data_IF_910832798801
#
_entry.id   IF_910832798801
#
_cell.length_a   1.000
_cell.length_b   1.000
_cell.length_c   1.000
_cell.angle_alpha   90.00
_cell.angle_beta   90.00
_cell.angle_gamma   90.00
#
_symmetry.space_group_name_H-M   'P 1'
#
loop_
_entity.id
_entity.type
_entity.pdbx_description
1 polymer ?
#
# COMPACT_ATOMS: atom_id res chain seq x y z
N UNK A 1 21.51 -1.98 9.11
CA UNK A 1 21.31 -2.39 7.88
C UNK A 1 22.61 -3.38 7.86
N UNK A 2 22.09 -4.16 6.11
CA UNK A 2 22.60 -5.55 6.03
C UNK A 2 24.00 -5.42 5.42
N UNK A 3 24.20 -4.40 4.82
CA UNK A 3 25.83 -3.69 4.23
C UNK A 3 26.10 -2.67 4.86
N UNK A 4 26.88 -3.50 6.23
CA UNK A 4 27.55 -2.20 7.27
C UNK A 4 29.03 -2.16 6.52
N UNK A 5 29.61 -3.25 5.79
CA UNK A 5 30.74 -2.70 5.31
C UNK A 5 31.06 -1.73 4.47
N UNK A 6 29.27 -1.85 3.78
CA UNK A 6 29.65 -0.71 2.24
C UNK A 6 28.86 0.65 2.77
N UNK A 7 28.57 0.78 4.00
CA UNK A 7 28.32 1.95 4.48
C UNK A 7 29.69 2.43 5.09
N UNK A 8 30.18 1.85 5.88
CA UNK A 8 31.75 2.10 6.67
C UNK A 8 32.74 2.76 5.09
N UNK A 9 32.67 1.84 4.16
CA UNK A 9 33.32 2.12 3.19
C UNK A 9 32.99 3.53 2.62
N UNK A 10 31.46 3.75 2.23
CA UNK A 10 31.33 4.97 1.79
C UNK A 10 31.17 5.84 2.45
N UNK A 11 31.38 5.97 4.05
CA UNK A 11 31.75 6.43 4.42
C UNK A 11 33.24 7.57 5.08
N UNK A 12 34.43 6.27 4.43
CA UNK A 12 35.65 6.71 4.45
C UNK A 12 35.98 6.99 3.15
N UNK A 13 34.97 7.38 2.20
CA UNK A 13 35.34 7.34 0.48
C UNK A 13 34.79 8.49 -0.18
N UNK A 14 35.42 9.58 -0.07
CA UNK A 14 34.69 11.21 -0.11
C UNK A 14 33.73 11.04 -1.65
N UNK A 15 34.90 10.41 -2.69
CA UNK A 15 34.60 10.12 -4.07
C UNK A 15 33.23 9.62 -4.25
N UNK A 16 33.03 8.59 -3.41
CA UNK A 16 31.86 7.95 -3.26
C UNK A 16 30.54 8.50 -2.89
N UNK A 17 30.56 8.93 -1.54
CA UNK A 17 29.86 10.06 -1.16
C UNK A 17 29.25 10.89 -2.53
N UNK A 18 29.77 11.59 -2.95
CA UNK A 18 29.76 12.38 -4.44
C UNK A 18 29.19 11.67 -5.36
N UNK A 19 29.58 10.35 -6.02
CA UNK A 19 28.80 9.45 -6.91
C UNK A 19 27.55 9.13 -6.20
N UNK A 20 27.18 8.88 -5.09
CA UNK A 20 25.67 8.46 -4.50
C UNK A 20 25.21 9.75 -4.10
N UNK A 21 25.46 10.76 -3.99
CA UNK A 21 24.75 12.30 -4.02
C UNK A 21 23.70 12.14 -4.65
N UNK A 22 22.33 13.14 -3.90
CA UNK A 22 21.61 13.55 -4.26
C UNK A 22 21.51 14.47 -5.53
N UNK A 23 22.33 15.10 -6.32
CA UNK A 23 22.74 15.79 -7.23
C UNK A 23 23.08 14.75 -8.65
N UNK A 24 23.96 14.14 -8.43
CA UNK A 24 24.67 12.88 -8.89
C UNK A 24 23.75 11.68 -9.55
N UNK A 25 22.95 11.46 -8.70
CA UNK A 25 21.54 10.67 -8.60
C UNK A 25 20.74 10.92 -9.67
N UNK A 26 20.65 12.44 -9.56
CA UNK A 26 19.74 12.74 -10.67
C UNK A 26 20.75 13.29 -12.13
N UNK A 27 21.64 13.85 -11.71
CA UNK A 27 22.37 13.92 -13.31
C UNK A 27 22.80 12.88 -14.25
N UNK A 28 23.23 11.64 -13.06
CA UNK A 28 23.69 10.67 -13.85
C UNK A 28 23.21 9.10 -13.16
N UNK A 29 21.68 8.46 -13.18
CA UNK A 29 21.35 7.50 -12.25
C UNK A 29 21.97 6.34 -12.72
N UNK A 30 22.76 6.05 -14.47
CA UNK A 30 23.63 4.86 -14.26
C UNK A 30 24.68 4.80 -13.90
N UNK A 31 25.52 5.83 -13.40
CA UNK A 31 26.93 5.89 -12.82
C UNK A 31 26.78 5.93 -11.58
N UNK A 32 25.49 6.03 -10.74
CA UNK A 32 25.37 6.55 -9.55
C UNK A 32 24.83 5.06 -9.27
N UNK A 33 24.07 3.54 -10.00
CA UNK A 33 24.18 2.88 -9.65
C UNK A 33 25.12 1.31 -9.97
N UNK A 34 25.86 2.08 -10.88
CA UNK A 34 27.10 0.90 -11.06
C UNK A 34 28.32 1.59 -10.76
N UNK A 35 29.09 2.57 -10.71
CA UNK A 35 30.06 2.60 -10.09
C UNK A 35 29.54 3.42 -8.35
N UNK A 36 28.52 3.79 -8.36
CA UNK A 36 28.39 4.07 -6.92
C UNK A 36 27.80 3.33 -5.66
N UNK A 37 27.03 2.03 -6.33
CA UNK A 37 26.44 0.86 -5.15
C UNK A 37 27.27 -0.17 -5.99
N UNK A 38 26.55 -1.09 -7.52
CA UNK A 38 27.09 -2.30 -7.60
C UNK A 38 28.68 -3.00 -7.57
N UNK A 39 29.58 -2.14 -8.11
CA UNK A 39 30.98 -2.26 -8.30
C UNK A 39 31.39 -2.20 -6.30
N UNK A 40 31.28 -1.51 -5.64
CA UNK A 40 31.75 -1.34 -4.17
C UNK A 40 30.95 -2.62 -3.92
N UNK A 41 29.46 -3.30 -3.83
CA UNK A 41 29.21 -4.38 -3.55
C UNK A 41 30.08 -5.45 -3.73
N UNK A 42 30.27 -5.43 -5.07
CA UNK A 42 30.93 -6.59 -5.65
C UNK A 42 32.33 -6.62 -5.08
N UNK A 43 32.84 -5.67 -5.16
CA UNK A 43 34.36 -5.39 -4.58
C UNK A 43 34.62 -6.07 -2.72
N UNK A 44 33.63 -5.50 -2.29
CA UNK A 44 33.91 -5.55 -1.19
C UNK A 44 33.26 -7.38 -0.80
N UNK A 45 32.49 -7.69 -1.31
CA UNK A 45 31.96 -9.05 -1.28
C UNK A 45 33.23 -10.28 -1.59
N UNK A 46 34.02 -9.41 -2.71
CA UNK A 46 35.24 -10.37 -3.05
C UNK A 46 36.61 -9.98 -2.57
N UNK A 47 36.30 -8.99 -1.81
CA UNK A 47 37.71 -9.10 0.25
C UNK A 47 36.91 -9.38 1.08
N UNK A 48 36.15 -11.14 1.02
CA UNK A 48 35.18 -11.08 2.45
C UNK A 48 34.69 -10.47 3.40
N UNK A 49 34.41 -8.71 2.96
CA UNK A 49 33.74 -8.15 4.08
C UNK A 49 32.11 -8.16 4.16
N UNK A 50 31.36 -8.39 3.17
CA UNK A 50 29.93 -9.33 2.95
C UNK A 50 29.86 -10.61 2.99
N UNK A 51 29.33 -11.36 4.15
CA UNK A 51 28.98 -12.75 4.16
C UNK A 51 28.52 -13.29 2.86
N UNK A 52 28.94 -14.39 2.48
CA UNK A 52 28.33 -15.46 1.48
C UNK A 52 26.70 -15.48 1.43
N UNK A 53 26.12 -14.44 1.87
CA UNK A 53 25.13 -14.57 1.56
C UNK A 53 23.96 -14.60 0.29
N UNK A 54 22.56 -14.38 -0.16
CA UNK A 54 22.04 -13.78 -1.18
C UNK A 54 21.40 -12.64 -0.32
N UNK A 55 21.04 -11.55 -0.96
CA UNK A 55 20.52 -10.47 -0.63
C UNK A 55 19.43 -10.23 -1.68
N UNK A 56 18.61 -9.10 -0.78
CA UNK A 56 17.21 -8.81 -1.94
C UNK A 56 16.93 -7.29 -1.40
N UNK A 57 17.16 -6.84 -2.73
CA UNK A 57 16.10 -5.62 -2.99
C UNK A 57 14.52 -5.82 -3.31
N UNK A 58 14.21 -5.30 -2.32
CA UNK A 58 12.59 -5.17 -2.40
C UNK A 58 11.85 -4.12 -2.94
N UNK A 59 11.08 -4.14 -3.77
CA UNK A 59 10.43 -2.65 -4.78
C UNK A 59 9.18 -2.94 -4.74
N UNK A 60 8.62 -2.59 -3.84
CA UNK A 60 7.37 -2.79 -3.35
C UNK A 60 6.22 -1.60 -4.40
N UNK A 61 5.22 -1.84 -4.67
CA UNK A 61 4.27 -1.53 -6.14
C UNK A 61 5.31 -0.73 -7.41
N UNK A 62 5.82 -1.73 -7.98
CA UNK A 62 7.32 -0.96 -8.74
C UNK A 62 5.80 -0.01 -10.16
N UNK A 63 4.08 -0.56 -10.35
CA UNK A 63 3.45 0.65 -11.29
C UNK A 63 3.27 1.91 -10.80
N UNK A 64 3.66 2.22 -9.56
CA UNK A 64 3.26 3.29 -9.04
C UNK A 64 3.92 4.36 -9.35
N UNK A 65 5.65 3.97 -10.05
CA UNK A 65 6.56 5.14 -10.37
C UNK A 65 6.29 5.33 -12.05
N UNK A 66 5.34 4.78 -12.39
CA UNK A 66 4.35 5.02 -13.81
C UNK A 66 3.73 5.94 -13.77
N UNK A 67 3.10 6.16 -12.83
CA UNK A 67 2.00 7.62 -12.90
C UNK A 67 2.98 8.81 -12.69
N UNK A 68 4.05 9.03 -12.55
CA UNK A 68 5.32 10.00 -12.40
C UNK A 68 6.25 9.91 -13.23
N UNK A 69 6.00 9.22 -14.12
CA UNK A 69 7.21 9.02 -15.82
C UNK A 69 7.57 10.20 -15.92
N UNK A 70 8.41 10.94 -16.01
CA UNK A 70 9.11 11.94 -16.55
C UNK A 70 9.17 11.97 -17.82
N UNK A 71 9.07 13.50 -18.57
CA UNK A 71 8.91 13.46 -19.77
C UNK A 71 10.85 12.91 -20.43
N UNK A 72 11.71 12.96 -19.46
CA UNK A 72 12.87 12.55 -20.24
C UNK A 72 13.34 11.67 -19.44
N UNK A 73 14.06 10.61 -19.51
CA UNK A 73 14.85 9.35 -18.87
C UNK A 73 13.99 8.69 -18.67
N UNK A 74 14.47 7.42 -17.55
CA UNK A 74 14.03 6.26 -17.36
C UNK A 74 13.14 6.16 -15.99
N UNK A 75 11.80 5.75 -16.37
CA UNK A 75 11.29 5.20 -14.99
C UNK A 75 11.77 3.72 -14.11
N UNK A 76 11.57 3.77 -12.71
CA UNK A 76 12.18 2.74 -12.31
C UNK A 76 12.15 1.50 -12.94
N UNK A 77 10.91 1.18 -13.92
CA UNK A 77 10.65 -0.13 -14.71
C UNK A 77 11.93 -0.35 -15.89
N UNK A 78 11.81 0.98 -16.73
CA UNK A 78 12.96 0.84 -17.82
C UNK A 78 14.52 0.98 -17.14
N UNK A 79 14.67 1.71 -15.77
CA UNK A 79 16.03 1.77 -15.14
C UNK A 79 16.30 -0.19 -14.48
N UNK A 80 15.55 -0.79 -14.90
CA UNK A 80 16.05 -2.03 -14.05
C UNK A 80 16.25 -2.86 -14.96
N UNK A 81 15.30 -2.90 -16.21
CA UNK A 81 15.44 -3.37 -17.62
C UNK A 81 17.18 -2.87 -17.60
N UNK A 82 17.36 -1.99 -17.77
CA UNK A 82 18.72 -1.38 -18.39
C UNK A 82 19.70 -2.12 -17.81
N UNK A 83 19.65 -2.30 -16.63
CA UNK A 83 20.81 -2.36 -15.66
C UNK A 83 20.59 -3.97 -15.18
N UNK A 84 19.80 -4.47 -14.97
CA UNK A 84 19.51 -6.50 -15.29
C UNK A 84 20.90 -6.99 -15.27
N UNK A 85 21.36 -6.95 -16.46
CA UNK A 85 22.67 -7.77 -16.96
C UNK A 85 24.38 -6.78 -15.88
N UNK A 86 23.83 -6.03 -15.21
CA UNK A 86 25.16 -5.43 -14.13
C UNK A 86 25.16 -5.90 -12.94
N UNK A 87 23.70 -6.69 -12.32
CA UNK A 87 23.33 -6.82 -11.53
C UNK A 87 24.50 -7.75 -10.60
N UNK A 88 24.91 -8.27 -9.71
CA UNK A 88 26.06 -9.59 -9.13
C UNK A 88 24.75 -10.46 -9.07
N UNK A 89 25.45 -11.47 -9.28
CA UNK A 89 23.53 -12.69 -9.37
C UNK A 89 23.73 -13.40 -7.73
N UNK A 90 24.42 -12.83 -6.74
CA UNK A 90 24.34 -13.21 -5.12
C UNK A 90 22.84 -11.77 -4.71
N UNK A 91 22.76 -10.98 -5.82
CA UNK A 91 21.88 -9.38 -5.70
C UNK A 91 20.55 -9.61 -6.04
N UNK A 92 19.60 -10.15 -5.81
CA UNK A 92 18.09 -10.04 -6.15
C UNK A 92 17.50 -9.36 -6.10
N UNK A 93 16.63 -9.03 -7.01
CA UNK A 93 15.72 -7.95 -6.94
C UNK A 93 14.19 -8.52 -7.26
N UNK A 94 13.12 -7.99 -5.84
CA UNK A 94 11.96 -8.61 -5.76
C UNK A 94 11.14 -7.44 -6.13
N UNK A 95 9.95 -7.44 -7.12
CA UNK A 95 9.42 -6.39 -7.55
C UNK A 95 7.75 -6.92 -7.42
N UNK A 96 7.21 -6.29 -6.74
CA UNK A 96 5.31 -6.58 -6.72
C UNK A 96 5.23 -5.52 -7.85
N UNK A 97 3.53 -5.36 -8.57
CA UNK A 97 3.08 -4.93 -9.41
C UNK A 97 1.93 -5.20 -9.52
N UNK A 98 1.21 -3.91 -9.77
CA UNK A 98 -0.63 -4.79 -9.30
C UNK A 98 -1.17 -5.48 -10.89
N UNK A 99 -2.02 -6.58 -10.86
CA UNK A 99 -2.18 -7.20 -11.80
C UNK A 99 -2.79 -6.23 -13.01
N UNK A 100 -3.52 -5.53 -12.96
CA UNK A 100 -4.39 -4.72 -13.74
C UNK A 100 -3.08 -3.66 -14.60
N UNK A 101 -1.63 -3.49 -14.44
CA UNK A 101 -0.53 -3.19 -15.06
C UNK A 101 0.49 -4.11 -15.05
N UNK A 102 0.85 -4.83 -15.21
CA UNK A 102 1.83 -6.05 -15.21
C UNK A 102 2.32 -5.59 -16.59
N UNK A 103 1.81 -5.21 -17.58
CA UNK A 103 2.32 -5.30 -18.81
C UNK A 103 3.51 -3.85 -18.68
N UNK A 104 3.40 -3.60 -18.01
CA UNK A 104 4.86 -2.73 -17.52
C UNK A 104 5.96 -3.05 -17.35
N UNK A 105 5.93 -4.60 -16.89
CA UNK A 105 7.08 -5.26 -16.51
C UNK A 105 7.44 -6.49 -17.53
N UNK A 106 6.56 -6.36 -18.78
CA UNK A 106 6.66 -7.19 -19.82
C UNK A 106 8.38 -7.48 -20.47
N UNK A 107 9.05 -6.52 -20.49
CA UNK A 107 10.65 -6.66 -20.82
C UNK A 107 11.76 -6.94 -19.37
N UNK A 108 10.88 -7.16 -18.24
CA UNK A 108 12.01 -7.63 -17.11
C UNK A 108 12.06 -9.12 -17.19
N UNK A 109 13.28 -9.77 -17.37
CA UNK A 109 13.75 -10.80 -17.19
C UNK A 109 13.44 -11.41 -15.64
N UNK A 110 12.44 -11.19 -15.41
CA UNK A 110 12.07 -11.53 -13.69
C UNK A 110 10.97 -12.91 -14.02
N UNK A 111 11.15 -14.19 -13.12
CA UNK A 111 10.18 -14.95 -12.99
C UNK A 111 8.90 -14.30 -12.18
N UNK A 112 8.07 -14.48 -12.79
CA UNK A 112 6.39 -14.18 -12.56
C UNK A 112 6.01 -15.15 -11.38
N UNK A 113 5.37 -14.38 -10.07
CA UNK A 113 4.50 -15.35 -9.56
C UNK A 113 2.88 -14.40 -9.62
N UNK A 114 2.09 -14.99 -9.10
CA UNK A 114 0.51 -14.24 -9.11
C UNK A 114 0.12 -14.84 -8.25
N UNK A 115 -0.52 -13.84 -7.35
CA UNK A 115 -1.16 -14.43 -6.12
C UNK A 115 -2.63 -14.09 -6.37
N UNK A 116 -3.08 -13.87 -7.41
CA UNK A 116 -4.62 -13.10 -7.23
C UNK A 116 -4.87 -14.26 -8.44
N UNK A 117 -4.78 -15.55 -8.60
CA UNK A 117 -4.93 -16.58 -9.64
C UNK A 117 -6.39 -17.25 -8.96
N UNK A 118 -7.36 -16.81 -8.41
CA UNK A 118 -8.03 -17.63 -7.63
C UNK A 118 -8.99 -18.58 -8.16
N UNK A 119 -9.23 -18.71 -9.77
CA UNK A 119 -9.42 -19.80 -10.49
C UNK A 119 -8.72 -21.12 -10.61
N UNK A 120 -7.58 -20.85 -10.37
CA UNK A 120 -6.30 -21.73 -10.32
C UNK A 120 -5.53 -21.97 -8.86
N UNK A 121 -5.91 -21.26 -7.86
CA UNK A 121 -5.54 -21.42 -6.16
C UNK A 121 -6.69 -21.54 -5.47
N UNK A 122 -6.59 -22.81 -5.44
CA UNK A 122 -7.65 -23.62 -4.15
C UNK A 122 -6.98 -23.55 -2.95
N UNK A 123 -6.08 -22.64 -2.65
CA UNK A 123 -5.30 -22.41 -1.24
C UNK A 123 -6.01 -21.10 -1.02
N UNK A 124 -6.10 -20.17 -2.05
CA UNK A 124 -6.47 -19.05 -1.37
C UNK A 124 -7.65 -18.87 -1.32
N UNK A 125 -8.39 -19.93 -2.09
CA UNK A 125 -9.83 -19.78 -1.43
C UNK A 125 -10.02 -20.69 0.14
N UNK A 126 -8.94 -21.40 0.51
CA UNK A 126 -9.25 -21.79 1.63
C UNK A 126 -8.79 -21.21 2.71
N UNK A 127 -7.55 -20.25 2.31
CA UNK A 127 -7.14 -19.62 3.70
C UNK A 127 -7.96 -18.09 3.67
N UNK A 128 -8.95 -17.40 2.61
CA UNK A 128 -9.54 -16.78 2.92
C UNK A 128 -10.69 -17.11 3.49
N UNK A 129 -11.23 -18.45 3.09
CA UNK A 129 -12.41 -18.84 3.80
C UNK A 129 -12.22 -19.12 5.42
N UNK A 130 -11.02 -19.90 5.93
CA UNK A 130 -10.17 -20.11 7.28
C UNK A 130 -10.12 -18.65 7.54
N UNK A 131 -9.66 -17.92 7.14
CA UNK A 131 -9.87 -16.20 7.87
C UNK A 131 -11.05 -15.56 7.97
N UNK A 132 -11.95 -16.22 7.63
CA UNK A 132 -13.20 -15.18 7.33
C UNK A 132 -13.91 -16.02 8.61
N UNK A 133 -13.89 -17.54 8.41
CA UNK A 133 -14.48 -18.29 9.81
C UNK A 133 -13.72 -17.98 11.13
N UNK A 134 -12.17 -17.51 10.89
CA UNK A 134 -11.86 -17.48 12.17
C UNK A 134 -12.09 -16.41 12.58
N UNK A 135 -12.02 -14.96 12.14
CA UNK A 135 -12.88 -13.55 12.63
C UNK A 135 -14.08 -14.02 12.85
N UNK A 136 -14.92 -14.50 12.22
CA UNK A 136 -16.42 -15.22 12.86
C UNK A 136 -16.37 -15.81 14.38
N UNK A 137 -16.03 -16.92 14.49
CA UNK A 137 -15.69 -17.59 15.71
C UNK A 137 -15.39 -16.73 16.97
N UNK A 138 -14.20 -15.68 16.99
CA UNK A 138 -13.51 -14.65 17.84
C UNK A 138 -14.06 -13.44 17.56
N UNK A 139 -15.77 -12.72 17.07
CA UNK A 139 -16.04 -11.85 17.56
C UNK A 139 -17.53 -12.16 17.49
N UNK A 140 -18.27 -12.03 18.77
CA UNK A 140 -19.54 -11.97 18.96
C UNK A 140 -20.17 -11.11 18.28
N UNK A 141 -19.61 -9.83 18.57
CA UNK A 141 -20.22 -8.56 17.41
C UNK A 141 -21.01 -9.20 16.10
N UNK A 142 -19.84 -9.60 15.43
CA UNK A 142 -20.09 -10.04 13.70
C UNK A 142 -20.76 -11.14 13.95
N UNK A 143 -21.31 -12.24 14.70
CA UNK A 143 -21.69 -13.48 14.57
C UNK A 143 -23.06 -12.75 15.17
N UNK A 144 -23.48 -11.90 16.06
CA UNK A 144 -25.07 -11.32 16.17
C UNK A 144 -25.64 -10.57 15.31
N UNK A 145 -24.56 -10.21 14.37
CA UNK A 145 -24.57 -9.05 13.40
C UNK A 145 -25.10 -10.19 12.21
N UNK A 146 -24.87 -11.27 11.98
CA UNK A 146 -25.02 -12.55 11.14
C UNK A 146 -26.24 -13.09 11.19
N UNK A 147 -26.39 -13.56 11.92
CA UNK A 147 -27.51 -14.33 12.81
C UNK A 147 -28.90 -13.81 13.17
N UNK A 148 -28.39 -12.41 13.87
CA UNK A 148 -30.21 -11.35 13.92
C UNK A 148 -30.80 -11.36 12.83
N UNK A 149 -29.83 -11.84 11.04
CA UNK A 149 -30.87 -11.53 9.78
C UNK A 149 -31.78 -12.40 9.61
N UNK A 150 -31.92 -13.46 10.13
CA UNK A 150 -32.86 -14.65 9.50
C UNK A 150 -34.09 -14.86 10.69
N UNK A 151 -34.55 -13.42 10.57
CA UNK A 151 -35.92 -13.26 11.84
C UNK A 151 -36.96 -13.96 11.23
N UNK A 152 -37.34 -15.12 10.30
CA UNK A 152 -38.39 -15.46 10.36
C UNK A 152 -38.38 -17.27 9.85
N UNK A 153 -37.36 -17.72 10.10
CA UNK A 153 -36.89 -19.31 9.90
C UNK A 153 -36.03 -19.94 10.92
N UNK A 154 -36.33 -21.16 11.60
CA UNK A 154 -35.50 -21.79 12.80
C UNK A 154 -34.36 -21.97 11.75
N UNK A 155 -33.87 -21.37 10.87
CA UNK A 155 -32.01 -21.83 10.39
C UNK A 155 -31.30 -21.80 11.70
N UNK A 156 -30.33 -22.51 11.64
CA UNK A 156 -29.21 -23.02 12.78
C UNK A 156 -28.54 -21.74 12.82
N UNK A 157 -28.24 -21.00 13.59
CA UNK A 157 -27.09 -19.93 13.80
C UNK A 157 -25.69 -20.69 13.08
N UNK A 158 -24.94 -21.58 13.13
CA UNK A 158 -24.55 -22.36 12.09
C UNK A 158 -24.30 -22.05 10.65
N UNK A 159 -25.69 -22.61 9.93
CA UNK A 159 -26.11 -22.30 8.61
C UNK A 159 -25.71 -21.46 8.02
N UNK A 160 -26.52 -19.81 8.73
CA UNK A 160 -26.40 -18.70 8.75
C UNK A 160 -24.98 -18.07 8.57
N UNK A 161 -23.96 -18.67 9.60
CA UNK A 161 -22.48 -18.38 9.13
C UNK A 161 -22.14 -18.62 8.16
N UNK A 162 -22.04 -20.05 7.97
CA UNK A 162 -21.83 -20.68 6.76
C UNK A 162 -22.26 -19.91 5.61
N UNK A 163 -23.60 -19.50 5.25
CA UNK A 163 -24.48 -19.05 4.25
C UNK A 163 -23.19 -17.43 4.16
N UNK A 164 -23.17 -16.91 5.43
CA UNK A 164 -22.61 -15.75 5.34
C UNK A 164 -20.84 -15.97 4.56
N UNK A 165 -20.10 -16.74 5.16
CA UNK A 165 -18.95 -16.88 4.82
C UNK A 165 -18.54 -17.15 3.31
N UNK A 166 -19.68 -17.99 2.86
CA UNK A 166 -19.65 -18.59 1.03
C UNK A 166 -19.56 -17.59 0.30
N UNK A 167 -20.63 -16.34 1.17
CA UNK A 167 -21.08 -15.46 0.43
C UNK A 167 -20.27 -14.00 0.43
N UNK A 168 -19.23 -14.00 1.23
CA UNK A 168 -17.87 -12.91 1.53
C UNK A 168 -16.83 -13.57 0.65
N UNK A 169 -16.72 -15.18 0.69
CA UNK A 169 -15.83 -15.42 0.17
C UNK A 169 -16.37 -14.88 -1.25
N UNK A 170 -16.92 -14.82 -1.99
CA UNK A 170 -17.18 -14.91 -3.09
C UNK A 170 -17.24 -13.30 -3.94
N UNK A 171 -17.70 -12.34 -3.16
CA UNK A 171 -17.51 -11.02 -2.87
C UNK A 171 -16.22 -10.94 -2.79
N UNK A 172 -14.93 -11.38 -2.26
CA UNK A 172 -13.77 -10.80 -2.11
C UNK A 172 -12.55 -10.75 -3.32
N UNK A 173 -13.26 -11.76 -4.07
CA UNK A 173 -12.31 -11.92 -5.33
C UNK A 173 -10.77 -12.18 -5.05
N UNK A 174 -10.72 -12.84 -4.51
CA UNK A 174 -9.39 -12.80 -3.67
C UNK A 174 -8.67 -11.81 -2.77
N UNK A 175 -9.42 -10.55 -2.43
CA UNK A 175 -8.95 -9.97 -1.93
C UNK A 175 -9.29 -10.14 -0.14
N UNK A 176 -8.22 -10.81 0.50
CA UNK A 176 -8.34 -9.93 1.89
C UNK A 176 -8.10 -8.92 2.88
N UNK A 177 -7.61 -7.59 2.15
CA UNK A 177 -8.17 -6.33 2.88
C UNK A 177 -9.43 -6.30 2.10
N UNK A 178 -10.32 -6.27 1.28
CA UNK A 178 -11.46 -6.16 1.39
C UNK A 178 -12.55 -7.20 2.33
N UNK A 179 -11.96 -8.53 3.12
CA UNK A 179 -12.63 -9.07 3.85
C UNK A 179 -12.20 -8.81 5.02
N UNK A 180 -11.04 -8.33 4.91
CA UNK A 180 -10.46 -7.82 6.63
C UNK A 180 -11.46 -5.92 6.84
N UNK A 181 -12.06 -5.51 5.93
CA UNK A 181 -12.39 -4.27 5.98
C UNK A 181 -13.97 -4.59 6.21
N UNK A 182 -14.10 -5.19 5.61
CA UNK A 182 -15.98 -5.48 6.19
C UNK A 182 -16.21 -6.28 7.41
N UNK A 183 -15.26 -7.10 7.65
CA UNK A 183 -15.35 -7.58 9.00
C UNK A 183 -15.18 -6.49 9.84
N UNK A 184 -13.93 -6.08 9.90
CA UNK A 184 -14.33 -4.61 10.67
C UNK A 184 -15.15 -3.66 10.53
N UNK A 185 -15.95 -3.37 9.94
CA UNK A 185 -17.52 -2.35 9.86
C UNK A 185 -18.34 -3.58 9.99
N UNK A 186 -18.74 -4.32 10.25
CA UNK A 186 -19.45 -5.50 10.92
C UNK A 186 -19.22 -5.31 12.53
N UNK A 187 -17.97 -5.46 12.85
CA UNK A 187 -17.34 -5.72 14.27
C UNK A 187 -17.83 -4.72 15.35
N UNK A 188 -17.31 -3.38 14.28
CA UNK A 188 -17.74 -2.40 14.67
C UNK A 188 -19.47 -1.65 14.86
N UNK A 189 -20.28 -2.34 14.36
CA UNK A 189 -21.46 -1.93 14.21
C UNK A 189 -21.85 -0.86 13.21
N UNK A 190 -20.75 -0.57 12.25
CA UNK A 190 -20.58 0.53 11.22
C UNK A 190 -21.42 -0.34 10.22
N UNK A 191 -22.30 -1.16 10.15
CA UNK A 191 -22.65 -2.29 8.93
C UNK A 191 -23.84 -3.01 9.78
N UNK A 192 -24.75 -3.12 9.11
CA UNK A 192 -25.39 -4.20 9.43
C UNK A 192 -26.24 -4.99 8.78
N UNK A 193 -25.93 -6.12 8.90
CA UNK A 193 -27.10 -7.47 7.58
C UNK A 193 -28.45 -7.31 8.27
N UNK A 194 -29.02 -6.25 6.88
CA UNK A 194 -30.38 -6.47 7.59
C UNK A 194 -31.63 -7.80 6.54
N UNK A 195 -30.46 -8.42 5.95
CA UNK A 195 -31.63 -9.74 5.02
C UNK A 195 -30.25 -10.60 4.80
N UNK A 196 -30.98 -11.84 4.52
CA UNK A 196 -30.01 -13.24 4.17
C UNK A 196 -29.66 -12.90 2.43
N UNK A 197 -30.30 -12.20 2.06
CA UNK A 197 -29.32 -11.56 0.58
C UNK A 197 -28.32 -11.07 0.76
N UNK A 198 -27.73 -10.63 1.63
CA UNK A 198 -26.67 -9.42 1.72
C UNK A 198 -26.76 -8.32 0.97
N UNK A 199 -27.27 -7.68 0.22
CA UNK A 199 -27.36 -6.66 -0.41
C UNK A 199 -26.92 -5.28 -0.42
N UNK A 200 -27.38 -5.36 1.35
CA UNK A 200 -26.32 -4.18 1.93
C UNK A 200 -24.58 -4.74 2.08
N UNK A 201 -24.10 -5.54 1.81
CA UNK A 201 -22.54 -5.43 2.17
C UNK A 201 -22.03 -4.73 1.13
N UNK A 202 -21.36 -3.96 0.81
CA UNK A 202 -19.97 -3.16 -0.51
C UNK A 202 -19.85 -4.67 -1.36
N UNK A 203 -19.76 -4.13 -2.82
CA UNK A 203 -19.28 -5.33 -3.38
C UNK A 203 -17.63 -5.15 -4.22
N UNK A 204 -17.64 -3.88 -3.44
CA UNK A 204 -16.04 -3.27 -4.12
C UNK A 204 -15.55 -2.76 -2.88
N UNK A 205 -13.34 -2.45 -2.67
CA UNK A 205 -12.92 -1.71 -2.22
C UNK A 205 -13.44 -0.27 -1.81
N UNK A 206 -14.05 0.40 -3.12
CA UNK A 206 -14.11 1.72 -3.39
C UNK A 206 -15.46 1.73 -2.87
N UNK A 207 -16.36 0.97 -2.69
CA UNK A 207 -17.55 1.40 -1.74
C UNK A 207 -17.17 1.36 -0.40
N UNK A 208 -16.31 0.32 0.43
CA UNK A 208 -15.95 0.14 1.45
C UNK A 208 -15.44 1.48 1.82
N UNK A 209 -14.47 2.15 1.37
CA UNK A 209 -13.92 3.57 1.83
C UNK A 209 -14.72 4.97 1.58
N UNK A 210 -15.49 4.64 0.67
CA UNK A 210 -16.59 5.54 0.63
C UNK A 210 -17.61 5.33 2.06
N UNK A 211 -17.85 4.32 2.27
CA UNK A 211 -18.96 4.26 3.58
C UNK A 211 -18.55 4.65 4.54
N UNK A 212 -16.77 4.24 5.00
CA UNK A 212 -15.79 5.04 5.86
C UNK A 212 -15.93 6.20 5.96
N UNK A 213 -15.79 7.14 4.78
CA UNK A 213 -15.41 8.37 4.07
C UNK A 213 -17.18 8.86 4.98
N UNK A 214 -18.21 8.63 4.58
CA UNK A 214 -19.88 8.88 5.11
C UNK A 214 -19.53 9.26 6.26
N UNK A 215 -18.70 7.50 7.16
CA UNK A 215 -19.03 7.63 8.51
C UNK A 215 -18.20 8.94 9.10
N UNK A 216 -17.09 8.88 8.27
CA UNK A 216 -16.29 10.08 9.10
C UNK A 216 -16.90 11.25 9.00
N UNK A 217 -17.60 11.93 7.55
CA UNK A 217 -18.07 12.78 7.21
C UNK A 217 -19.39 12.83 6.61
N UNK A 218 -20.31 12.93 7.37
CA UNK A 218 -22.26 12.80 7.39
C UNK A 218 -22.56 13.45 6.29
N UNK A 219 -21.81 14.53 6.34
CA UNK A 219 -22.46 15.80 5.53
C UNK A 219 -21.32 16.74 5.27
N UNK A 220 -21.21 17.62 3.69
CA UNK A 220 -21.02 18.22 2.79
C UNK A 220 -19.81 18.71 4.02
N UNK A 221 -20.88 20.22 4.81
CA UNK A 221 -20.12 20.82 5.83
C UNK A 221 -19.24 20.57 6.80
N UNK A 222 -18.83 18.80 6.79
CA UNK A 222 -17.93 18.60 8.02
C UNK A 222 -17.29 17.91 6.53
N UNK A 223 -17.45 17.64 5.45
CA UNK A 223 -16.32 17.66 4.80
C UNK A 223 -15.71 18.48 4.19
N UNK A 224 -15.99 19.41 3.40
CA UNK A 224 -15.64 21.06 3.67
C UNK A 224 -14.48 21.21 4.52
N UNK A 225 -14.65 21.51 5.63
CA UNK A 225 -13.59 21.76 6.39
C UNK A 225 -11.89 21.45 6.41
N UNK A 226 -12.45 19.68 5.51
CA UNK A 226 -10.75 19.28 5.19
C UNK A 226 -10.35 19.31 4.15
N UNK A 227 -11.32 19.19 3.21
CA UNK A 227 -11.11 19.28 1.78
C UNK A 227 -9.81 20.00 0.99
N UNK A 228 -9.86 21.27 1.93
CA UNK A 228 -8.37 22.00 1.13
C UNK A 228 -7.15 21.29 1.46
N UNK A 229 -6.68 20.72 3.09
CA UNK A 229 -5.81 19.87 3.16
C UNK A 229 -5.78 18.44 2.51
N UNK A 230 -6.56 18.16 1.74
CA UNK A 230 -7.28 16.73 0.84
C UNK A 230 -6.85 17.00 -0.16
N UNK A 231 -6.37 18.57 -1.06
CA UNK A 231 -6.31 19.03 -1.81
C UNK A 231 -4.95 19.30 -2.05
N UNK A 232 -4.15 19.59 -0.81
CA UNK A 232 -3.13 20.32 -1.20
C UNK A 232 -2.22 18.62 -1.09
N UNK A 233 -2.32 17.91 -0.29
CA UNK A 233 -2.12 15.97 -0.06
C UNK A 233 -2.15 15.61 -1.39
N UNK A 234 -3.12 15.55 -2.33
CA UNK A 234 -2.69 14.89 -3.36
C UNK A 234 -2.49 15.44 -4.47
N UNK A 235 -2.25 17.23 -4.66
CA UNK A 235 -1.37 17.89 -5.38
C UNK A 235 -0.17 17.92 -5.43
N UNK A 236 0.46 17.63 -4.12
CA UNK A 236 1.73 17.06 -4.02
C UNK A 236 2.79 15.76 -4.30
N UNK A 237 3.75 16.61 -5.60
CA UNK A 237 4.61 15.32 -5.59
C UNK A 237 5.40 14.72 -4.84
N UNK A 238 5.59 15.21 -3.65
CA UNK A 238 6.40 14.59 -2.69
C UNK A 238 5.65 14.55 -1.26
N UNK A 239 6.03 13.36 -0.18
CA UNK A 239 5.32 13.78 1.00
C UNK A 239 5.67 15.20 1.90
N UNK A 240 4.75 15.98 2.43
CA UNK A 240 4.60 17.32 2.69
C UNK A 240 4.76 16.81 4.45
N UNK A 241 5.17 17.39 4.98
CA UNK A 241 5.43 17.37 6.85
C UNK A 241 4.00 18.17 7.20
N UNK A 242 3.95 18.10 8.42
CA UNK A 242 2.66 19.21 8.73
C UNK A 242 2.25 20.53 8.84
N UNK A 243 3.83 20.94 8.58
CA UNK A 243 3.99 22.09 8.45
C UNK A 243 3.72 22.81 7.03
N UNK A 244 4.38 21.87 6.35
CA UNK A 244 4.16 22.46 4.86
C UNK A 244 2.44 22.10 4.02
N UNK A 245 1.95 21.42 4.74
CA UNK A 245 0.68 21.13 4.38
C UNK A 245 -0.14 22.55 5.05
N UNK A 246 0.07 23.01 6.15
CA UNK A 246 -0.69 23.86 6.90
C UNK A 246 -0.28 25.36 6.03
N UNK A 247 1.38 25.87 5.55
CA UNK A 247 1.40 26.79 5.35
C UNK A 247 0.94 27.02 3.53
N UNK A 248 0.84 25.66 2.64
CA UNK A 248 0.02 25.65 1.72
C UNK A 248 -1.62 25.27 1.58
N UNK A 249 -2.21 25.30 2.70
CA UNK A 249 -3.27 25.73 2.88
C UNK A 249 -3.47 27.06 3.20
N UNK A 250 -2.78 27.97 3.71
CA UNK A 250 -2.93 28.92 4.13
C UNK A 250 -2.57 29.50 3.12
N UNK A 251 -1.26 29.50 2.10
CA UNK A 251 -1.43 30.16 0.71
C UNK A 251 -2.59 30.41 -0.20
N UNK A 252 -3.68 29.36 -0.05
CA UNK A 252 -4.75 29.57 -0.70
C UNK A 252 -5.78 30.82 -0.01
N UNK A 253 -5.81 30.96 0.73
CA UNK A 253 -6.28 32.18 2.02
C UNK A 253 -5.66 33.56 1.79
N UNK A 254 -6.49 34.31 1.77
CA UNK A 254 -6.51 36.20 1.29
C UNK A 254 -6.71 36.53 3.22
N UNK A 255 -7.74 36.84 3.06
CA UNK A 255 -8.14 37.88 4.30
C UNK A 255 -8.41 36.92 5.56
N UNK A 256 -8.47 35.51 5.45
CA UNK A 256 -8.79 34.68 6.49
C UNK A 256 -7.81 33.45 6.18
N UNK A 257 -6.78 33.70 7.26
CA UNK A 257 -6.06 32.15 7.49
C UNK A 257 -6.73 31.47 8.39
N UNK A 258 -6.56 29.84 8.22
CA UNK A 258 -6.75 28.57 9.23
C UNK A 258 -6.27 29.05 10.30
N UNK A 259 -6.16 29.05 11.56
CA UNK A 259 -5.40 29.08 13.12
C UNK A 259 -4.98 27.45 12.75
N UNK A 260 -3.49 27.54 13.57
CA UNK A 260 -2.55 26.05 13.41
C UNK A 260 -3.59 25.26 14.71
N UNK A 261 -3.92 25.97 16.04
CA UNK A 261 -4.65 24.58 16.29
C UNK A 261 -6.13 24.20 15.76
N UNK A 262 -7.16 25.11 15.24
CA UNK A 262 -8.18 24.98 13.91
C UNK A 262 -7.34 23.59 12.95
N UNK A 263 -5.81 24.19 11.75
CA UNK A 263 -6.02 22.87 11.17
C UNK A 263 -5.44 21.61 12.16
N UNK A 264 -4.82 21.55 12.85
CA UNK A 264 -4.41 20.46 13.70
C UNK A 264 -5.84 19.22 14.39
N UNK A 265 -6.75 20.21 14.43
CA UNK A 265 -8.27 19.46 15.17
C UNK A 265 -8.67 18.98 14.00
N UNK A 266 -8.47 19.76 12.48
CA UNK A 266 -8.98 19.26 11.35
C UNK A 266 -8.31 18.55 10.44
N UNK A 267 -7.28 18.31 11.12
CA UNK A 267 -6.19 17.04 10.49
C UNK A 267 -6.19 15.81 10.56
N UNK A 268 -6.52 16.44 12.10
CA UNK A 268 -7.02 14.82 13.16
C UNK A 268 -8.59 13.95 12.79
N UNK A 269 -9.32 14.79 12.11
CA UNK A 269 -10.11 14.47 11.04
C UNK A 269 -9.72 13.23 9.86
N UNK A 270 -8.61 13.29 9.47
CA UNK A 270 -8.25 12.69 9.06
C UNK A 270 -7.51 11.56 8.85
N UNK A 271 -7.36 11.25 10.28
CA UNK A 271 -6.07 10.30 10.89
C UNK A 271 -7.31 9.01 10.56
N UNK A 272 -6.05 7.92 10.14
CA UNK A 272 -5.98 6.76 8.97
C UNK A 272 -7.01 7.13 7.94
N UNK A 273 -7.04 8.31 7.24
CA UNK A 273 -7.41 8.01 5.87
C UNK A 273 -5.69 8.12 5.44
N UNK A 274 -5.11 9.46 5.93
CA UNK A 274 -3.71 10.35 5.38
C UNK A 274 -2.79 9.20 6.20
N UNK A 275 -1.87 8.78 5.60
CA UNK A 275 -0.82 8.05 6.02
C UNK A 275 0.64 8.96 6.47
N UNK A 276 1.06 8.88 7.44
CA UNK A 276 2.18 9.47 7.71
C UNK A 276 3.71 8.72 7.20
N UNK A 277 4.12 9.19 6.60
CA UNK A 277 5.56 8.58 6.35
C UNK A 277 6.44 9.08 7.86
N UNK A 278 7.14 8.33 8.85
CA UNK A 278 7.71 8.04 9.83
C UNK A 278 9.05 7.97 9.30
#
# INVERSE_FOLDING_TARGET
PQFIAYRDYLLSEPHLQGAVSLRECIANPDEALNGGILEPLASLRRAGKIENHNYIVLIDALCEAEYHRPDHGDTITSFLIKHMPNFPPWLKVIATVRSQLQDITKQLPYTRIGLDKMTTNEGLHKDLLDYINFRLHNSPSIQSNVTSSTSGKLESGNMSQHKFSQHLLNLSQGSFLFVKLTLDLLERGHLVVKSSGYKVLPVSLAQIYLLHFNLRFPTVRSFEKVTHILSVCLAALYPLTLLEIYYSVNSLLIDRFLPWEEFLQRFKLLSGFLVKRL
#
